data_IF_077442004729
#
_entry.id   IF_077442004729
#
_cell.length_a   1.000
_cell.length_b   1.000
_cell.length_c   1.000
_cell.angle_alpha   90.00
_cell.angle_beta   90.00
_cell.angle_gamma   90.00
#
_symmetry.space_group_name_H-M   'P 1'
#
loop_
_entity.id
_entity.type
_entity.pdbx_description
1 polymer ?
#
# COMPACT_ATOMS: atom_id res chain seq x y z
N UNK A 1 1.20 6.74 16.97
CA UNK A 1 2.18 6.78 18.22
C UNK A 1 3.11 7.20 17.55
N UNK A 2 4.40 6.56 16.99
CA UNK A 2 5.57 6.41 16.15
C UNK A 2 5.42 8.16 15.26
N UNK A 3 4.44 8.12 13.94
CA UNK A 3 4.36 9.19 13.59
C UNK A 3 4.35 10.50 14.03
N UNK A 4 3.21 10.45 14.96
CA UNK A 4 3.03 11.42 15.65
C UNK A 4 4.32 12.10 16.65
N UNK A 5 4.78 11.51 16.99
CA UNK A 5 6.46 11.12 18.05
C UNK A 5 7.30 12.12 17.13
N UNK A 6 7.64 11.19 15.51
CA UNK A 6 8.43 11.98 14.51
C UNK A 6 7.86 13.33 14.15
N UNK A 7 6.81 13.65 14.08
CA UNK A 7 6.61 14.86 13.71
C UNK A 7 6.42 15.90 15.19
N UNK A 8 6.41 15.36 16.11
CA UNK A 8 6.71 16.55 17.29
C UNK A 8 7.58 16.59 17.36
N UNK A 9 8.71 16.01 17.20
CA UNK A 9 10.31 16.10 17.39
C UNK A 9 10.92 16.73 16.69
N UNK A 10 10.54 16.74 15.41
CA UNK A 10 11.37 17.02 14.12
C UNK A 10 12.57 16.10 13.45
N UNK A 11 12.36 14.95 14.39
CA UNK A 11 13.16 13.53 14.09
C UNK A 11 13.14 12.83 12.76
N UNK A 12 12.26 13.17 12.07
CA UNK A 12 12.12 12.60 10.74
C UNK A 12 12.15 13.67 10.02
N UNK A 13 13.39 13.72 8.74
CA UNK A 13 13.19 14.45 7.63
C UNK A 13 11.56 14.59 6.92
N UNK A 14 11.61 13.19 6.51
CA UNK A 14 10.42 12.82 5.48
C UNK A 14 9.29 14.02 6.27
N UNK A 15 9.00 14.12 7.32
CA UNK A 15 8.09 14.71 8.14
C UNK A 15 8.38 16.23 8.56
N UNK A 16 9.48 16.53 9.12
CA UNK A 16 10.26 17.22 9.01
C UNK A 16 9.88 18.83 7.59
N UNK A 17 10.55 18.16 6.61
CA UNK A 17 10.15 18.73 5.46
C UNK A 17 9.03 18.90 4.65
N UNK A 18 7.81 18.01 4.93
CA UNK A 18 6.72 17.99 4.45
C UNK A 18 5.75 19.32 4.80
N UNK A 19 5.59 20.01 3.59
CA UNK A 19 4.36 21.10 3.65
C UNK A 19 2.88 21.14 3.98
N UNK A 20 2.45 19.67 3.90
CA UNK A 20 1.23 19.63 4.48
C UNK A 20 1.05 17.67 4.48
N UNK A 21 0.41 17.44 4.92
CA UNK A 21 0.17 15.90 5.71
C UNK A 21 -0.91 15.96 5.13
N UNK A 22 -1.56 14.80 4.27
CA UNK A 22 -2.69 14.38 3.97
C UNK A 22 -3.37 13.26 5.25
N UNK A 23 -4.07 13.48 5.87
CA UNK A 23 -4.68 11.97 6.51
C UNK A 23 -5.78 11.84 6.21
N UNK A 24 -6.97 10.92 7.04
CA UNK A 24 -7.60 10.09 6.34
C UNK A 24 -8.34 9.60 7.80
N UNK A 25 -9.79 9.25 7.89
CA UNK A 25 -10.63 9.49 8.83
C UNK A 25 -10.72 7.98 9.13
N UNK A 26 -9.92 6.76 8.89
CA UNK A 26 -9.96 5.11 9.38
C UNK A 26 -9.81 5.36 10.57
N UNK A 27 -8.93 4.78 11.08
CA UNK A 27 -8.92 4.18 12.88
C UNK A 27 -9.37 5.30 13.47
N UNK A 28 -9.57 5.03 14.74
CA UNK A 28 -10.29 6.47 15.68
C UNK A 28 -9.17 6.82 16.30
N UNK A 29 -7.81 6.70 16.57
CA UNK A 29 -6.22 6.91 17.13
C UNK A 29 -5.81 7.33 15.89
N UNK A 30 -6.06 7.12 14.21
CA UNK A 30 -5.22 7.89 13.50
C UNK A 30 -6.56 9.62 13.83
N UNK A 31 -7.56 9.56 13.77
CA UNK A 31 -8.81 10.82 13.37
C UNK A 31 -8.53 11.59 14.30
N UNK A 32 -7.87 10.78 15.33
CA UNK A 32 -7.92 12.02 17.12
C UNK A 32 -6.16 12.50 16.62
N UNK A 33 -5.59 12.20 16.55
CA UNK A 33 -4.11 12.23 16.18
C UNK A 33 -3.86 12.79 14.96
N UNK A 34 -4.39 13.40 13.75
CA UNK A 34 -4.88 14.36 13.12
C UNK A 34 -4.75 15.44 13.67
N UNK A 35 -6.08 15.62 14.54
CA UNK A 35 -6.63 16.90 15.53
C UNK A 35 -5.01 17.13 16.39
N UNK A 36 -4.55 16.39 17.48
CA UNK A 36 -3.67 16.77 17.42
C UNK A 36 -2.40 17.46 16.50
N UNK A 37 -1.95 17.01 15.61
CA UNK A 37 -1.22 16.89 14.63
C UNK A 37 -1.20 18.00 14.31
N UNK A 38 -2.30 18.90 13.62
CA UNK A 38 -3.03 20.17 13.53
C UNK A 38 -2.38 21.32 14.12
N UNK A 39 -2.14 21.48 15.21
CA UNK A 39 -2.02 22.02 16.07
C UNK A 39 -0.19 23.10 15.79
N UNK A 40 0.49 21.77 14.84
CA UNK A 40 1.91 22.26 14.87
C UNK A 40 2.59 21.93 13.50
N UNK A 41 1.63 20.88 12.08
CA UNK A 41 2.09 20.79 11.28
C UNK A 41 0.28 21.10 10.48
N UNK A 42 0.45 21.63 9.06
CA UNK A 42 -0.36 21.67 8.21
C UNK A 42 -1.43 20.13 8.12
N UNK A 43 -2.27 20.05 8.27
CA UNK A 43 -3.16 19.06 7.84
C UNK A 43 -4.30 19.38 7.14
N UNK A 44 -4.67 18.48 6.21
CA UNK A 44 -5.88 18.11 5.20
C UNK A 44 -6.28 16.45 6.04
N UNK A 45 -7.06 16.64 6.30
CA UNK A 45 -8.01 15.28 6.73
C UNK A 45 -9.35 15.15 5.71
N UNK A 46 -9.26 13.83 4.88
CA UNK A 46 -10.34 12.68 4.06
C UNK A 46 -11.28 12.13 5.05
N UNK A 47 -12.22 12.64 4.89
CA UNK A 47 -13.76 11.43 5.27
C UNK A 47 -13.80 9.99 4.31
N UNK A 48 -13.19 9.02 4.46
CA UNK A 48 -13.11 7.96 4.53
C UNK A 48 -14.58 7.32 4.61
N UNK A 49 -15.77 7.23 4.14
CA UNK A 49 -16.95 5.99 3.93
C UNK A 49 -16.60 5.31 5.07
N UNK A 50 -17.49 4.87 5.99
CA UNK A 50 -17.37 3.27 6.69
C UNK A 50 -18.08 2.39 6.10
N UNK A 51 -19.01 3.05 4.98
CA UNK A 51 -19.63 1.98 3.43
C UNK A 51 -19.02 2.21 2.61
N UNK A 52 -19.19 1.37 1.72
CA UNK A 52 -18.17 1.13 -0.06
C UNK A 52 -19.04 0.69 -0.72
N UNK A 53 -20.19 0.20 -0.50
CA UNK A 53 -21.44 -0.43 -1.33
C UNK A 53 -22.66 0.63 -1.99
N UNK A 54 -22.59 1.97 -1.24
CA UNK A 54 -23.78 2.77 -1.05
C UNK A 54 -23.44 3.87 -1.57
N UNK A 55 -24.30 4.64 -3.48
CA UNK A 55 -23.79 5.59 -3.86
C UNK A 55 -23.59 6.79 -2.72
N UNK A 56 -24.05 7.24 -2.23
CA UNK A 56 -23.82 7.91 -0.76
C UNK A 56 -22.38 8.01 0.01
N UNK A 57 -21.67 7.10 -0.02
CA UNK A 57 -20.33 6.91 0.08
C UNK A 57 -19.91 6.88 -0.59
N UNK A 58 -19.83 6.62 -2.11
CA UNK A 58 -19.17 6.72 -3.40
C UNK A 58 -19.15 8.48 -3.76
N UNK A 59 -20.45 9.37 -3.52
CA UNK A 59 -20.49 10.51 -3.81
C UNK A 59 -19.64 11.33 -3.00
N UNK A 60 -19.57 10.98 -1.60
CA UNK A 60 -18.76 11.32 -0.28
C UNK A 60 -17.04 11.47 -0.58
N UNK A 61 -16.83 10.04 -1.06
CA UNK A 61 -15.00 10.42 -1.15
C UNK A 61 -14.89 10.67 -2.46
N UNK A 62 -15.58 11.00 -3.73
CA UNK A 62 -15.61 11.47 -5.04
C UNK A 62 -15.17 13.17 -4.48
N UNK A 63 -16.17 13.61 -3.91
CA UNK A 63 -16.52 15.27 -3.12
C UNK A 63 -15.04 14.72 -2.20
N UNK A 64 -14.44 14.19 -1.40
CA UNK A 64 -13.34 14.16 -0.59
C UNK A 64 -12.23 14.66 -1.56
N UNK A 65 -11.87 13.94 -2.74
CA UNK A 65 -10.93 13.97 -3.87
C UNK A 65 -10.62 15.34 -3.84
N UNK A 66 -12.04 15.72 -4.55
CA UNK A 66 -11.83 17.17 -5.04
C UNK A 66 -11.56 18.43 -4.01
N UNK A 67 -12.27 18.09 -2.64
CA UNK A 67 -11.98 19.24 -1.59
C UNK A 67 -10.09 19.06 -1.10
N UNK A 68 -9.24 17.21 -1.25
CA UNK A 68 -8.06 17.64 -1.64
C UNK A 68 -7.33 18.43 -2.77
N UNK A 69 -7.59 18.36 -3.66
CA UNK A 69 -7.40 18.96 -4.82
C UNK A 69 -7.14 20.28 -4.92
N UNK A 70 -8.47 21.21 -4.50
CA UNK A 70 -8.76 22.38 -4.21
C UNK A 70 -7.76 22.88 -2.80
N UNK A 71 -7.90 21.79 -2.17
CA UNK A 71 -6.52 22.62 -0.73
C UNK A 71 -5.25 22.44 -1.39
N UNK A 72 -5.02 21.11 -2.32
CA UNK A 72 -3.60 21.37 -2.69
C UNK A 72 -3.16 22.79 -3.58
N UNK A 73 -4.13 23.01 -4.69
CA UNK A 73 -3.79 23.90 -5.65
C UNK A 73 -3.89 25.41 -4.92
N UNK A 74 -4.80 25.62 -4.04
CA UNK A 74 -4.46 26.90 -2.72
C UNK A 74 -3.17 26.67 -2.09
N UNK A 75 -2.90 25.87 -1.72
CA UNK A 75 -1.76 25.54 -1.06
C UNK A 75 -0.50 26.53 -1.46
N UNK A 76 -0.24 25.18 -3.28
CA UNK A 76 1.05 25.56 -4.04
C UNK A 76 0.78 26.31 -5.15
N UNK A 77 -0.59 27.30 -5.11
CA UNK A 77 -0.37 28.24 -6.32
C UNK A 77 -0.77 27.74 -7.67
N UNK A 78 -0.61 26.31 -7.84
CA UNK A 78 -1.04 25.73 -9.08
C UNK A 78 -2.12 24.64 -9.31
N UNK A 79 -2.69 25.31 -10.55
CA UNK A 79 -4.18 24.53 -10.88
C UNK A 79 -3.75 22.93 -11.42
N UNK A 80 -4.22 22.03 -10.94
CA UNK A 80 -4.32 20.76 -11.34
C UNK A 80 -5.39 20.43 -12.06
N UNK A 81 -4.95 19.95 -13.67
CA UNK A 81 -6.06 19.48 -14.65
C UNK A 81 -6.12 18.35 -14.65
N UNK A 82 -7.23 18.12 -15.79
CA UNK A 82 -7.48 16.74 -16.00
C UNK A 82 -6.24 16.02 -16.48
N UNK A 83 -5.43 16.55 -17.33
CA UNK A 83 -5.11 16.06 -18.06
C UNK A 83 -3.54 15.51 -17.15
N UNK A 84 -3.21 16.26 -16.52
CA UNK A 84 -2.61 16.23 -15.94
C UNK A 84 -2.56 14.71 -14.59
N UNK A 85 -4.13 15.07 -14.20
CA UNK A 85 -4.66 13.84 -13.02
C UNK A 85 -4.12 12.35 -14.42
N UNK A 86 -4.53 12.34 -15.71
CA UNK A 86 -4.65 11.23 -16.26
C UNK A 86 -3.03 10.43 -16.47
N UNK A 87 -2.53 11.60 -16.88
CA UNK A 87 -1.19 11.22 -16.94
C UNK A 87 -0.55 10.67 -15.76
N UNK A 88 -0.96 11.04 -14.79
CA UNK A 88 -0.20 10.67 -13.19
C UNK A 88 -1.07 9.28 -12.95
N UNK A 89 -2.19 9.39 -13.11
CA UNK A 89 -2.95 7.51 -13.27
C UNK A 89 -2.17 6.77 -13.85
N UNK A 90 -2.21 6.98 -15.32
CA UNK A 90 -1.84 6.06 -16.57
C UNK A 90 0.38 5.59 -15.31
N UNK A 91 0.78 6.81 -15.26
CA UNK A 91 2.45 6.42 -14.86
C UNK A 91 2.32 5.65 -13.70
N UNK A 92 1.43 6.17 -12.54
CA UNK A 92 0.86 5.14 -11.38
C UNK A 92 0.19 3.95 -11.35
N UNK A 93 -0.16 3.54 -12.81
CA UNK A 93 -0.36 2.23 -12.56
C UNK A 93 0.42 1.42 -13.69
N UNK A 94 1.24 1.96 -14.37
CA UNK A 94 2.42 1.49 -14.85
C UNK A 94 3.66 1.40 -13.54
N UNK A 95 3.51 1.85 -12.19
CA UNK A 95 4.27 1.68 -10.80
C UNK A 95 3.57 0.41 -10.48
N UNK A 96 2.03 0.69 -10.35
CA UNK A 96 1.39 -0.29 -9.68
C UNK A 96 1.73 -1.83 -10.42
N UNK A 97 1.78 -2.27 -11.61
CA UNK A 97 2.21 -3.39 -12.40
C UNK A 97 3.53 -3.60 -12.32
N UNK A 98 4.15 -3.21 -12.43
CA UNK A 98 6.07 -3.34 -11.59
C UNK A 98 5.73 -3.81 -10.86
N UNK A 99 5.36 -3.19 -9.69
CA UNK A 99 5.38 -3.70 -8.10
C UNK A 99 4.28 -5.19 -7.86
N UNK A 100 3.66 -5.15 -8.76
CA UNK A 100 2.98 -6.14 -8.77
C UNK A 100 3.54 -7.77 -9.54
N UNK A 101 4.18 -7.41 -10.48
CA UNK A 101 4.87 -8.58 -11.09
C UNK A 101 6.45 -8.42 -10.20
N UNK A 102 6.69 -7.80 -9.74
CA UNK A 102 7.80 -8.19 -8.59
C UNK A 102 7.40 -8.98 -7.62
N UNK A 103 6.23 -8.12 -6.89
CA UNK A 103 5.55 -9.04 -5.68
C UNK A 103 5.15 -10.42 -6.28
N UNK A 104 4.52 -10.80 -6.79
CA UNK A 104 4.17 -12.16 -7.32
C UNK A 104 5.42 -13.27 -7.62
N UNK A 105 6.48 -12.85 -7.15
CA UNK A 105 7.74 -13.91 -7.41
C UNK A 105 7.39 -14.65 -6.08
N UNK A 106 6.80 -13.99 -5.10
CA UNK A 106 6.20 -14.67 -3.79
C UNK A 106 5.70 -16.22 -4.43
N UNK A 107 4.44 -15.71 -5.28
CA UNK A 107 4.17 -17.31 -6.16
C UNK A 107 4.68 -18.40 -6.06
N UNK A 108 6.33 -17.94 -6.68
CA UNK A 108 7.14 -18.97 -7.27
C UNK A 108 7.51 -20.15 -6.02
N UNK A 109 6.98 -21.24 -6.64
CA UNK A 109 7.30 -22.66 -5.66
C UNK A 109 8.84 -23.51 -6.29
N UNK A 110 9.55 -23.89 -5.54
CA UNK A 110 10.36 -23.07 -4.70
C UNK A 110 10.54 -21.90 -4.24
N UNK A 111 10.64 -20.82 -3.07
CA UNK A 111 10.36 -19.61 -3.61
C UNK A 111 11.57 -19.18 -4.29
N UNK A 112 11.56 -18.42 -5.01
CA UNK A 112 12.94 -17.36 -5.12
C UNK A 112 13.51 -16.09 -4.52
N UNK A 113 13.08 -15.64 -3.39
CA UNK A 113 13.42 -14.76 -2.98
C UNK A 113 12.54 -15.01 -1.23
N UNK A 114 13.20 -14.44 -0.05
CA UNK A 114 12.71 -14.44 1.21
C UNK A 114 11.64 -13.40 1.11
N UNK A 115 10.76 -13.67 1.97
CA UNK A 115 9.35 -12.80 1.88
C UNK A 115 10.06 -11.39 2.79
N UNK A 116 11.23 -11.49 3.26
CA UNK A 116 11.92 -10.20 3.74
C UNK A 116 12.34 -9.12 3.12
N UNK A 117 12.97 -9.84 1.66
CA UNK A 117 13.46 -9.18 0.56
C UNK A 117 12.54 -8.85 -0.38
N UNK A 118 11.31 -9.68 -0.13
CA UNK A 118 9.90 -8.82 -1.43
C UNK A 118 9.77 -7.68 -0.33
N UNK A 119 9.35 -7.44 0.92
CA UNK A 119 9.36 -6.65 1.73
C UNK A 119 10.04 -5.26 1.42
N UNK A 120 11.39 -5.46 1.71
CA UNK A 120 12.34 -4.49 1.49
C UNK A 120 12.33 -3.96 0.20
N UNK A 121 12.19 -4.53 -0.85
CA UNK A 121 12.13 -3.65 -1.88
C UNK A 121 10.23 -2.96 -2.26
N UNK A 122 9.56 -3.73 -2.00
CA UNK A 122 8.00 -2.81 -1.63
C UNK A 122 8.09 -1.54 -0.57
N UNK A 123 8.56 -1.86 0.60
CA UNK A 123 8.51 -1.25 1.52
C UNK A 123 9.71 0.39 0.82
N UNK A 124 10.74 -0.08 0.72
CA UNK A 124 11.49 0.79 -0.29
C UNK A 124 11.01 1.89 -1.77
N UNK A 125 10.25 1.00 -2.29
CA UNK A 125 9.94 1.75 -3.37
C UNK A 125 8.74 2.96 -3.22
N UNK A 126 8.36 2.65 -1.89
CA UNK A 126 6.97 4.02 -1.37
C UNK A 126 8.15 5.42 -1.23
N UNK A 127 9.59 5.29 -1.26
CA UNK A 127 10.59 6.19 -0.57
C UNK A 127 11.36 6.90 -2.37
N UNK A 128 10.67 6.17 -3.04
CA UNK A 128 11.70 6.53 -4.68
C UNK A 128 10.53 7.85 -5.43
N UNK A 129 11.04 8.57 -5.47
CA UNK A 129 10.17 9.89 -5.96
C UNK A 129 10.31 9.94 -7.68
N UNK A 130 11.36 9.01 -8.05
CA UNK A 130 11.50 9.06 -9.56
C UNK A 130 10.89 7.92 -9.74
N UNK A 131 9.38 8.15 -10.37
CA UNK A 131 8.63 6.50 -10.58
C UNK A 131 9.12 5.93 -11.97
N UNK A 132 9.90 6.76 -13.37
CA UNK A 132 10.44 6.08 -14.18
C UNK A 132 11.50 5.18 -14.07
N UNK A 133 12.30 6.01 -13.14
CA UNK A 133 13.77 4.60 -12.55
C UNK A 133 13.49 3.48 -11.55
N UNK A 134 12.10 3.92 -10.97
CA UNK A 134 11.31 3.13 -10.29
C UNK A 134 11.27 1.66 -10.97
N UNK A 135 10.38 2.33 -12.01
CA UNK A 135 8.83 0.69 -12.79
C UNK A 135 10.66 0.23 -13.63
N UNK A 136 11.29 1.06 -13.87
CA UNK A 136 12.62 0.55 -14.81
C UNK A 136 13.76 -0.67 -13.92
N UNK A 137 13.79 -0.20 -12.96
CA UNK A 137 14.37 -1.26 -11.89
C UNK A 137 13.41 -2.33 -11.49
N UNK A 138 12.14 -2.61 -10.88
CA UNK A 138 11.34 -3.16 -10.68
C UNK A 138 11.59 -4.32 -11.91
N UNK A 139 11.03 -4.05 -13.35
CA UNK A 139 11.15 -5.09 -13.84
C UNK A 139 12.37 -5.55 -14.16
N UNK A 140 13.36 -4.65 -14.09
CA UNK A 140 15.27 -5.48 -14.25
C UNK A 140 15.31 -6.45 -13.32
N UNK A 141 15.02 -6.09 -12.16
CA UNK A 141 15.10 -7.08 -10.72
C UNK A 141 13.84 -8.32 -11.05
N UNK A 142 13.05 -8.15 -11.52
CA UNK A 142 11.96 -8.97 -11.85
C UNK A 142 12.65 -10.05 -12.59
N UNK A 143 13.07 -9.77 -14.40
CA UNK A 143 13.29 -10.29 -15.31
C UNK A 143 14.36 -11.14 -14.40
N UNK A 144 15.37 -10.81 -13.95
CA UNK A 144 16.82 -11.50 -13.36
C UNK A 144 15.99 -12.40 -12.42
N UNK A 145 15.67 -11.90 -11.45
CA UNK A 145 15.07 -13.28 -10.38
C UNK A 145 14.16 -14.47 -11.03
N UNK A 146 13.33 -14.07 -11.56
CA UNK A 146 12.72 -15.24 -12.65
C UNK A 146 13.61 -15.79 -13.59
N UNK A 147 15.01 -14.99 -14.03
CA UNK A 147 15.73 -16.03 -14.27
C UNK A 147 16.42 -16.97 -14.12
N UNK A 148 17.03 -16.05 -12.87
CA UNK A 148 17.99 -17.18 -11.72
C UNK A 148 17.23 -18.41 -10.69
N UNK A 149 16.24 -18.02 -11.15
CA UNK A 149 14.89 -19.17 -10.82
C UNK A 149 14.93 -20.56 -11.55
N UNK A 150 14.42 -19.99 -12.99
CA UNK A 150 14.69 -20.74 -14.44
C UNK A 150 16.19 -21.94 -14.42
N UNK A 151 17.05 -21.10 -13.73
CA UNK A 151 18.48 -21.63 -13.92
C UNK A 151 18.61 -22.05 -12.87
N UNK A 152 17.74 -22.94 -11.89
CA UNK A 152 17.45 -23.56 -10.29
C UNK A 152 18.34 -22.88 -9.05
N UNK A 153 18.61 -21.23 -9.18
CA UNK A 153 18.54 -20.38 -8.18
C UNK A 153 17.50 -20.24 -7.08
N UNK A 154 17.35 -20.98 -6.15
CA UNK A 154 15.77 -20.77 -5.31
C UNK A 154 16.32 -21.47 -3.71
N UNK A 155 15.52 -21.13 -3.00
CA UNK A 155 15.46 -20.95 -1.55
C UNK A 155 15.00 -22.54 -1.57
N UNK A 156 15.38 -23.25 -0.30
CA UNK A 156 14.72 -24.55 0.39
C UNK A 156 13.39 -24.56 0.14
N UNK A 157 13.23 -25.50 0.29
CA UNK A 157 11.53 -25.92 0.24
C UNK A 157 11.10 -25.78 1.82
N UNK A 158 9.91 -25.03 2.02
CA UNK A 158 9.76 -24.50 3.79
C UNK A 158 8.05 -24.31 4.01
N UNK A 159 7.43 -24.45 5.19
CA UNK A 159 5.92 -24.08 5.03
C UNK A 159 5.59 -22.76 4.68
N UNK A 160 4.77 -22.21 3.74
CA UNK A 160 4.91 -20.99 2.97
C UNK A 160 3.35 -20.36 3.63
N UNK A 161 3.71 -19.22 4.10
CA UNK A 161 3.29 -18.29 5.17
C UNK A 161 2.97 -17.04 4.80
N UNK A 162 1.80 -16.49 4.71
CA UNK A 162 0.81 -15.44 4.06
C UNK A 162 0.71 -14.58 5.25
N UNK A 163 1.43 -13.23 5.35
CA UNK A 163 0.49 -12.50 6.66
C UNK A 163 -0.20 -11.49 5.94
N UNK A 164 -1.67 -11.43 6.91
CA UNK A 164 -2.79 -10.48 6.73
C UNK A 164 -2.80 -9.72 7.76
N UNK A 165 -3.19 -8.47 7.91
CA UNK A 165 -4.00 -7.83 9.06
C UNK A 165 -3.47 -6.30 8.88
N UNK A 166 -2.37 -5.63 9.73
CA UNK A 166 -2.08 -4.59 10.00
C UNK A 166 -0.87 -4.30 8.89
N UNK A 167 -0.49 -3.19 8.12
CA UNK A 167 0.42 -3.04 7.26
C UNK A 167 2.02 -3.20 8.25
N UNK A 168 3.04 -4.04 7.48
CA UNK A 168 4.34 -4.20 8.46
C UNK A 168 4.95 -3.36 7.72
N UNK A 169 6.29 -2.87 8.35
CA UNK A 169 7.20 -1.99 8.02
C UNK A 169 7.79 -1.95 9.32
N UNK A 170 9.33 -1.06 9.72
CA UNK A 170 10.48 -0.77 10.29
C UNK A 170 10.00 -1.98 11.63
N UNK A 171 9.43 -1.69 13.19
CA UNK A 171 9.69 -2.57 14.38
C UNK A 171 8.60 -3.58 13.71
N UNK A 172 7.59 -3.75 13.40
CA UNK A 172 6.64 -5.08 12.41
C UNK A 172 7.33 -6.16 11.76
N UNK A 173 8.91 -5.67 11.00
CA UNK A 173 9.69 -6.66 10.42
C UNK A 173 10.41 -7.86 11.23
N UNK A 174 10.06 -7.89 12.23
CA UNK A 174 10.47 -8.36 13.11
C UNK A 174 9.21 -9.79 13.40
N UNK A 175 8.35 -9.64 12.83
CA UNK A 175 7.05 -10.73 12.75
C UNK A 175 7.78 -11.45 11.26
N UNK A 176 8.11 -10.95 10.16
CA UNK A 176 8.37 -11.70 9.25
C UNK A 176 9.98 -12.53 9.73
N UNK A 177 10.40 -11.67 9.97
CA UNK A 177 11.96 -12.75 10.79
C UNK A 177 11.79 -13.65 11.64
N UNK A 178 10.83 -13.40 12.57
CA UNK A 178 10.76 -14.73 13.28
C UNK A 178 9.91 -16.14 12.71
N UNK A 179 8.97 -16.00 11.78
CA UNK A 179 8.82 -16.58 10.54
C UNK A 179 9.91 -17.38 10.09
N UNK A 180 10.58 -16.60 9.23
CA UNK A 180 11.54 -17.50 8.47
C UNK A 180 12.39 -18.10 9.17
N UNK A 181 13.42 -16.87 10.51
CA UNK A 181 14.09 -18.02 11.55
C UNK A 181 13.49 -19.09 12.25
N UNK A 182 12.66 -19.21 11.97
CA UNK A 182 11.84 -20.39 12.65
C UNK A 182 11.43 -21.58 11.62
N UNK A 183 11.62 -21.61 10.46
CA UNK A 183 11.42 -22.88 9.53
C UNK A 183 10.40 -22.14 8.51
N UNK A 184 9.53 -21.26 8.68
CA UNK A 184 9.19 -20.93 7.18
C UNK A 184 9.23 -20.03 6.12
N UNK A 185 8.30 -19.92 5.24
CA UNK A 185 9.29 -18.63 4.47
C UNK A 185 8.05 -17.84 4.28
N UNK A 186 8.10 -17.03 4.53
CA UNK A 186 6.74 -15.58 4.27
C UNK A 186 6.53 -15.17 1.99
N UNK A 187 5.67 -15.68 2.34
CA UNK A 187 5.77 -15.67 0.47
C UNK A 187 4.58 -14.63 -0.04
N UNK A 188 4.04 -13.73 1.02
CA UNK A 188 2.95 -12.90 0.74
C UNK A 188 2.61 -11.85 1.65
N UNK A 189 2.00 -10.74 1.40
CA UNK A 189 1.18 -10.01 2.49
C UNK A 189 0.39 -9.27 1.81
N UNK A 190 -0.95 -9.73 2.87
CA UNK A 190 -2.17 -9.25 2.21
C UNK A 190 -3.06 -7.62 2.69
N UNK A 191 -1.72 -7.33 3.78
CA UNK A 191 -2.44 -5.96 3.74
C UNK A 191 -1.82 -5.15 3.23
N UNK A 192 -2.45 -3.61 3.78
CA UNK A 192 -1.67 -2.36 2.90
C UNK A 192 -0.36 -2.02 2.81
N UNK A 193 0.66 -3.09 3.13
CA UNK A 193 2.52 -2.31 2.42
C UNK A 193 2.26 -3.73 0.99
N UNK A 194 2.24 -4.60 1.18
CA UNK A 194 1.73 -5.56 -0.15
C UNK A 194 0.78 -5.28 -0.68
N UNK A 195 -0.56 -6.20 -1.00
CA UNK A 195 -1.33 -6.71 -2.07
C UNK A 195 -2.27 -5.47 -1.94
N UNK A 196 -3.09 -5.17 -0.99
CA UNK A 196 -4.30 -4.00 -1.30
C UNK A 196 -3.55 -2.63 -1.58
N UNK A 197 -2.01 -2.67 -1.54
CA UNK A 197 -1.67 -1.02 -2.42
C UNK A 197 -1.32 -1.50 -3.80
N UNK A 198 -0.86 -2.61 -4.34
CA UNK A 198 -0.44 -2.94 -5.47
C UNK A 198 -1.11 -3.45 -6.87
N UNK A 199 -2.35 -4.45 -6.33
CA UNK A 199 -2.81 -5.47 -7.11
C UNK A 199 -4.15 -4.63 -8.09
N UNK A 200 -4.38 -3.54 -7.78
CA UNK A 200 -5.37 -2.79 -8.26
C UNK A 200 -4.80 -1.62 -8.56
N UNK A 201 -5.30 -1.31 -10.77
CA UNK A 201 -5.18 -0.60 -11.01
C UNK A 201 -6.15 0.70 -11.10
N UNK A 202 -6.05 1.68 -11.13
CA UNK A 202 -7.05 2.67 -11.41
C UNK A 202 -7.73 2.70 -12.79
N UNK A 203 -8.90 3.41 -13.40
CA UNK A 203 -9.06 2.64 -14.75
C UNK A 203 -8.55 3.62 -15.23
N UNK A 204 -8.09 3.93 -16.40
CA UNK A 204 -7.52 4.75 -17.47
C UNK A 204 -8.42 6.08 -18.11
N UNK A 205 -9.92 5.20 -18.42
CA UNK A 205 -10.98 5.61 -18.85
C UNK A 205 -12.17 6.48 -18.28
N UNK A 206 -13.07 7.48 -18.73
CA UNK A 206 -13.93 7.85 -17.96
C UNK A 206 -13.92 9.13 -17.32
N UNK A 207 -14.24 9.19 -16.46
CA UNK A 207 -14.55 9.99 -15.15
C UNK A 207 -13.08 9.98 -14.32
N UNK A 208 -12.31 10.80 -14.42
CA UNK A 208 -10.64 10.05 -13.57
C UNK A 208 -11.26 10.55 -11.75
N UNK A 209 -12.30 11.16 -11.20
CA UNK A 209 -12.17 10.88 -10.09
C UNK A 209 -13.62 9.92 -9.45
N UNK A 210 -14.12 8.98 -10.47
CA UNK A 210 -15.25 7.96 -10.77
C UNK A 210 -13.78 7.14 -10.63
N UNK A 211 -12.81 7.05 -11.32
CA UNK A 211 -11.99 5.75 -11.60
C UNK A 211 -11.30 6.12 -10.20
N UNK A 212 -10.68 6.99 -9.81
CA UNK A 212 -9.95 6.90 -8.31
C UNK A 212 -10.85 6.59 -7.13
N UNK A 213 -12.07 6.29 -7.95
CA UNK A 213 -12.87 6.13 -6.40
C UNK A 213 -13.16 4.85 -5.96
N UNK A 214 -13.14 4.26 -7.23
CA UNK A 214 -14.08 3.13 -7.60
C UNK A 214 -12.29 2.08 -7.17
N UNK A 215 -11.01 2.36 -7.34
CA UNK A 215 -9.96 2.48 -7.15
C UNK A 215 -9.93 1.93 -5.49
N UNK A 216 -10.18 3.09 -4.64
CA UNK A 216 -9.68 3.39 -3.27
C UNK A 216 -10.58 2.84 -2.51
N UNK A 217 -12.00 2.92 -2.82
CA UNK A 217 -12.61 1.94 -1.95
C UNK A 217 -12.77 0.38 -2.32
N UNK A 218 -12.34 -0.36 -3.13
CA UNK A 218 -12.21 -1.56 -3.44
C UNK A 218 -11.11 -2.01 -2.39
N UNK A 219 -10.08 -1.34 -1.65
CA UNK A 219 -9.59 -1.64 -0.55
C UNK A 219 -9.86 -2.37 0.56
N UNK A 220 -9.75 -3.48 0.84
CA UNK A 220 -10.75 -4.12 1.83
C UNK A 220 -10.00 -3.89 3.17
N UNK A 221 -10.09 -2.96 3.77
CA UNK A 221 -9.66 -2.28 5.03
C UNK A 221 -10.69 -2.56 6.00
N UNK A 222 -10.27 -2.84 7.15
CA UNK A 222 -10.96 -2.84 8.15
C UNK A 222 -11.81 -2.04 9.16
N UNK A 223 -11.31 -0.72 8.57
CA UNK A 223 -12.60 0.46 8.57
C UNK A 223 -13.66 0.31 8.14
N UNK A 224 -13.78 -0.59 6.87
CA UNK A 224 -15.22 -0.91 5.98
C UNK A 224 -15.98 -1.94 6.66
N UNK A 225 -17.17 -1.63 6.60
CA UNK A 225 -18.10 -2.29 6.96
C UNK A 225 -19.43 -2.69 6.08
N UNK A 226 -19.96 -3.77 5.60
CA UNK A 226 -19.13 -5.03 5.42
C UNK A 226 -17.88 -4.86 4.55
N UNK A 227 -16.80 -5.76 5.05
CA UNK A 227 -15.60 -6.17 4.43
C UNK A 227 -15.38 -7.19 3.71
N UNK A 228 -16.18 -7.54 2.87
CA UNK A 228 -15.95 -8.94 2.14
C UNK A 228 -15.14 -9.00 1.15
N UNK A 229 -14.42 -8.07 0.49
CA UNK A 229 -13.46 -7.74 0.13
C UNK A 229 -12.39 -8.43 0.15
N UNK A 230 -12.13 -8.25 1.89
CA UNK A 230 -10.89 -9.04 2.14
C UNK A 230 -10.93 -10.52 2.12
N UNK A 231 -11.79 -10.51 2.74
CA UNK A 231 -11.88 -12.49 2.24
C UNK A 231 -11.47 -12.60 1.39
N UNK A 232 -12.36 -11.82 0.16
CA UNK A 232 -12.23 -12.36 -1.34
C UNK A 232 -10.54 -12.64 -1.52
N UNK A 233 -9.62 -11.53 -1.85
CA UNK A 233 -8.70 -11.12 -1.78
C UNK A 233 -7.52 -11.72 -0.73
N UNK A 234 -7.68 -12.22 0.24
CA UNK A 234 -6.96 -13.36 1.36
C UNK A 234 -7.49 -14.57 0.54
N UNK A 235 -8.55 -15.23 0.69
CA UNK A 235 -8.72 -16.69 -0.18
C UNK A 235 -8.71 -16.78 -1.55
N UNK A 236 -8.08 -15.50 -2.45
CA UNK A 236 -7.61 -15.89 -3.75
C UNK A 236 -5.73 -15.81 -3.29
N UNK A 237 -5.41 -15.27 -2.76
CA UNK A 237 -4.35 -15.20 -2.49
C UNK A 237 -3.31 -16.48 -1.54
N UNK A 238 -4.41 -16.89 -0.54
CA UNK A 238 -4.11 -18.34 -0.12
C UNK A 238 -3.96 -19.53 -0.95
N UNK A 239 -4.51 -19.20 -2.44
CA UNK A 239 -4.84 -20.59 -3.58
C UNK A 239 -3.05 -19.87 -4.45
N UNK A 240 -2.89 -18.88 -4.95
CA UNK A 240 -2.26 -18.36 -6.00
C UNK A 240 -0.90 -18.38 -5.74
N UNK A 241 -0.78 -18.05 -3.68
CA UNK A 241 0.73 -18.30 -3.33
C UNK A 241 0.75 -19.84 -2.50
N UNK A 242 0.14 -20.59 -2.82
CA UNK A 242 0.49 -21.70 -2.41
C UNK A 242 0.32 -22.14 -0.78
N UNK A 243 -0.65 -21.29 0.22
CA UNK A 243 0.20 -20.60 1.20
C UNK A 243 -0.28 -21.97 2.23
N UNK A 244 0.53 -22.69 3.06
CA UNK A 244 0.44 -23.62 4.16
C UNK A 244 -0.18 -22.96 5.40
N UNK A 245 -0.02 -21.40 5.76
CA UNK A 245 -0.32 -21.04 7.00
C UNK A 245 -0.65 -19.66 6.89
N UNK A 246 -1.45 -19.03 8.00
CA UNK A 246 -1.91 -17.53 7.78
C UNK A 246 -1.57 -17.13 8.87
N UNK A 247 -0.92 -15.79 9.14
CA UNK A 247 -0.36 -15.21 10.45
C UNK A 247 -1.15 -13.74 9.98
N UNK A 248 -2.17 -13.55 10.82
CA UNK A 248 -3.23 -12.66 10.88
C UNK A 248 -1.94 -11.54 12.10
N UNK A 249 -1.86 -10.24 11.94
CA UNK A 249 -0.38 -9.66 12.85
C UNK A 249 -1.94 -8.25 12.72
N UNK A 250 -1.96 -8.08 14.52
CA UNK A 250 -2.77 -6.93 14.72
C UNK A 250 -1.54 -6.10 15.70
N UNK A 251 -1.83 -4.97 14.92
CA UNK A 251 -0.69 -3.72 16.18
C UNK A 251 -1.43 -3.67 17.07
N UNK A 252 -0.91 -3.42 18.37
CA UNK A 252 -1.55 -2.84 19.78
C UNK A 252 -0.85 -1.12 19.70
N UNK A 253 -2.00 -1.10 20.17
CA UNK A 253 -2.59 0.69 20.55
C UNK A 253 -1.43 1.24 21.70
#
# INVERSE_FOLDING_TARGET
KSSYGFGKTDKCPYFYFSDLVVGETTCDGKKKMYEYMAEFKPVHVMQLPNSVKDDASRALWKAEMLRLQKTVEERFGHEISEDALRDAIALKNRERRALANFYHLGQLNPPALSGSDILKVVYGATFRFDKEALINELDAITARVRQQWEEGQRLDPRPRILITGCPIGGAAEKVVRAIEENGGWVVGYENCTGAKATEQCVAETGDVYDALADKYLAIGCSCVSPNDQRLQMLSQMVEEYQVDGVVDVILQA
#
